data_IF_471436921429
#
_entry.id   IF_471436921429
#
_cell.length_a   1.000
_cell.length_b   1.000
_cell.length_c   1.000
_cell.angle_alpha   90.00
_cell.angle_beta   90.00
_cell.angle_gamma   90.00
#
_symmetry.space_group_name_H-M   'P 1'
#
loop_
_entity.id
_entity.type
_entity.pdbx_description
1 polymer ?
#
# COMPACT_ATOMS: atom_id res chain seq x y z
N UNK A 1 -25.25 -70.57 -19.67
CA UNK A 1 -25.70 -71.32 -19.00
C UNK A 1 -24.58 -71.57 -18.05
N UNK A 2 -24.61 -71.25 -16.94
CA UNK A 2 -25.81 -70.95 -16.33
C UNK A 2 -24.68 -69.76 -14.68
N UNK A 3 -25.04 -68.70 -14.66
CA UNK A 3 -25.89 -68.22 -13.07
C UNK A 3 -25.86 -69.04 -11.82
N UNK A 4 -26.26 -68.37 -10.73
CA UNK A 4 -26.46 -67.17 -10.30
C UNK A 4 -25.66 -66.71 -9.01
N UNK A 5 -25.80 -65.22 -9.08
CA UNK A 5 -26.10 -64.20 -7.91
C UNK A 5 -25.07 -64.92 -6.45
N UNK A 6 -24.98 -63.80 -5.80
CA UNK A 6 -25.73 -63.34 -4.51
C UNK A 6 -25.23 -61.90 -3.96
N UNK A 7 -25.97 -60.85 -3.68
CA UNK A 7 -25.84 -59.80 -2.83
C UNK A 7 -26.49 -59.72 -1.91
N UNK A 8 -26.45 -58.62 -0.72
CA UNK A 8 -26.20 -57.64 -0.64
C UNK A 8 -24.90 -57.42 0.63
N UNK A 9 -24.85 -56.31 1.32
CA UNK A 9 -24.96 -55.17 1.73
C UNK A 9 -24.30 -53.79 1.81
N UNK A 10 -24.89 -52.60 1.54
CA UNK A 10 -23.84 -51.01 1.75
C UNK A 10 -23.94 -50.71 3.16
N UNK A 11 -23.09 -49.86 3.42
CA UNK A 11 -23.05 -49.24 4.41
C UNK A 11 -23.13 -47.93 4.35
N UNK A 12 -24.08 -47.59 5.51
CA UNK A 12 -25.33 -46.63 5.66
C UNK A 12 -24.63 -44.67 5.82
N UNK A 13 -25.42 -43.87 5.21
CA UNK A 13 -25.51 -42.60 5.36
C UNK A 13 -26.02 -42.43 6.51
N UNK A 14 -26.08 -41.56 7.68
CA UNK A 14 -26.37 -40.95 8.48
C UNK A 14 -27.67 -39.80 7.81
N UNK A 15 -28.87 -39.69 8.34
CA UNK A 15 -29.78 -38.74 7.98
C UNK A 15 -29.71 -37.72 9.31
N UNK A 16 -29.98 -36.19 9.11
CA UNK A 16 -30.52 -35.98 10.47
C UNK A 16 -31.72 -35.28 9.78
N UNK A 17 -32.55 -35.66 10.44
CA UNK A 17 -34.27 -35.29 10.89
C UNK A 17 -34.54 -33.42 10.31
N UNK A 18 -35.37 -33.22 9.65
CA UNK A 18 -35.84 -31.94 9.66
C UNK A 18 -37.63 -32.37 10.27
N UNK A 19 -37.46 -31.40 11.67
CA UNK A 19 -39.44 -31.30 12.13
C UNK A 19 -39.68 -29.82 12.52
N UNK A 20 -40.39 -29.35 12.10
CA UNK A 20 -41.39 -27.82 12.18
C UNK A 20 -41.98 -27.84 13.44
N UNK A 21 -42.03 -26.50 13.68
CA UNK A 21 -43.06 -25.85 14.63
C UNK A 21 -42.89 -25.26 15.28
N UNK A 22 -43.58 -23.88 14.78
CA UNK A 22 -44.05 -22.26 15.06
C UNK A 22 -43.71 -22.01 16.09
N UNK A 23 -43.73 -20.71 16.84
CA UNK A 23 -43.69 -19.78 18.46
C UNK A 23 -43.68 -18.43 17.72
N UNK A 24 -44.28 -17.61 17.63
CA UNK A 24 -44.39 -16.38 17.44
C UNK A 24 -44.48 -15.40 18.60
N UNK A 25 -42.96 -14.09 19.03
CA UNK A 25 -43.13 -13.28 19.71
C UNK A 25 -42.14 -12.10 19.04
N UNK A 26 -42.93 -11.39 19.01
CA UNK A 26 -41.83 -9.83 18.80
C UNK A 26 -41.40 -9.06 20.10
N UNK A 27 -40.14 -8.67 19.48
CA UNK A 27 -39.57 -7.97 20.30
C UNK A 27 -38.03 -7.32 19.47
N UNK A 28 -39.01 -5.65 19.29
CA UNK A 28 -37.74 -4.59 18.77
C UNK A 28 -37.01 -4.44 19.94
N UNK A 29 -35.29 -4.02 18.94
CA UNK A 29 -34.77 -3.24 20.24
C UNK A 29 -33.21 -3.30 18.95
N UNK A 30 -32.68 -2.13 18.38
CA UNK A 30 -32.45 -1.17 18.06
C UNK A 30 -30.88 -1.56 18.23
N UNK A 31 -30.28 -1.19 16.67
CA UNK A 31 -28.83 -0.97 16.49
C UNK A 31 -28.43 0.27 17.09
N UNK A 32 -26.98 0.39 18.00
CA UNK A 32 -26.21 1.50 18.85
C UNK A 32 -25.57 1.89 17.10
N UNK A 33 -26.57 2.78 17.18
CA UNK A 33 -25.65 4.13 16.41
C UNK A 33 -24.51 5.31 17.39
N UNK A 34 -23.44 4.88 17.14
CA UNK A 34 -22.40 5.80 17.84
C UNK A 34 -22.36 7.00 16.74
N UNK A 35 -22.94 8.02 17.88
CA UNK A 35 -22.86 9.21 17.31
C UNK A 35 -21.68 10.18 17.86
N UNK A 36 -20.56 10.40 16.96
CA UNK A 36 -19.51 10.73 17.86
C UNK A 36 -20.40 12.37 18.92
N UNK A 37 -19.14 12.43 20.58
CA UNK A 37 -19.73 13.30 20.87
C UNK A 37 -18.98 15.03 20.51
N UNK A 38 -19.69 16.29 20.98
CA UNK A 38 -18.92 17.38 20.54
C UNK A 38 -17.77 18.11 21.40
N UNK A 39 -17.13 18.63 20.62
CA UNK A 39 -16.00 18.64 21.06
C UNK A 39 -16.43 19.91 22.07
N UNK A 40 -15.43 19.67 23.53
CA UNK A 40 -15.32 20.78 24.46
C UNK A 40 -14.59 22.18 24.55
N UNK A 41 -15.31 23.00 24.34
CA UNK A 41 -14.22 24.41 24.40
C UNK A 41 -13.17 24.25 25.62
N UNK A 42 -11.99 24.48 24.84
CA UNK A 42 -10.73 25.00 25.71
C UNK A 42 -10.68 26.31 25.85
N UNK A 43 -11.38 27.14 27.20
CA UNK A 43 -10.95 28.25 27.58
C UNK A 43 -9.80 28.57 28.01
N UNK A 44 -9.39 29.65 27.30
CA UNK A 44 -8.00 30.11 27.08
C UNK A 44 -8.10 31.08 28.76
N UNK A 45 -7.51 30.40 29.73
CA UNK A 45 -6.86 31.50 30.85
C UNK A 45 -5.35 31.88 30.43
N UNK A 46 -5.49 33.50 30.19
CA UNK A 46 -3.94 33.85 30.44
C UNK A 46 -3.25 33.93 31.81
N UNK A 47 -2.44 33.58 32.24
CA UNK A 47 -1.69 33.31 33.27
C UNK A 47 0.01 34.22 32.93
N UNK A 48 -0.18 35.40 32.86
CA UNK A 48 1.50 36.36 33.10
C UNK A 48 2.42 35.52 33.90
N UNK A 49 3.45 35.19 33.22
CA UNK A 49 4.69 34.78 33.96
C UNK A 49 5.80 35.33 33.43
N UNK A 50 6.52 36.20 33.82
CA UNK A 50 8.11 36.50 33.12
C UNK A 50 9.00 35.44 33.38
N UNK A 51 10.16 34.78 32.88
CA UNK A 51 10.30 33.80 32.54
C UNK A 51 11.67 33.89 31.64
N UNK A 52 12.79 34.38 31.48
CA UNK A 52 13.91 34.28 30.79
C UNK A 52 13.75 33.46 30.17
N UNK A 53 14.02 33.21 28.43
CA UNK A 53 14.32 32.46 27.71
C UNK A 53 16.02 33.00 27.37
N UNK A 54 16.78 31.70 27.57
CA UNK A 54 18.13 31.52 26.96
C UNK A 54 17.87 30.65 25.98
N UNK A 55 17.95 31.24 24.85
CA UNK A 55 18.78 30.66 23.85
C UNK A 55 19.40 29.55 23.74
N UNK A 56 19.38 28.11 23.71
CA UNK A 56 20.34 27.21 23.36
C UNK A 56 19.66 26.65 21.15
N UNK A 57 20.48 27.02 20.40
CA UNK A 57 20.63 26.59 19.30
C UNK A 57 20.36 24.90 18.73
N UNK A 58 19.61 24.41 19.44
CA UNK A 58 20.23 23.30 18.43
C UNK A 58 19.24 23.16 16.70
N UNK A 59 20.03 22.68 15.80
CA UNK A 59 19.47 22.35 14.54
C UNK A 59 18.62 21.13 14.57
N UNK A 60 17.22 20.80 14.43
CA UNK A 60 16.72 20.20 14.35
C UNK A 60 15.73 20.05 12.94
N UNK A 61 15.90 18.82 12.33
CA UNK A 61 15.81 18.47 10.92
C UNK A 61 13.91 18.83 10.98
N UNK A 62 13.32 19.46 11.54
CA UNK A 62 11.70 20.06 11.30
C UNK A 62 11.65 20.92 10.23
N UNK A 63 12.70 21.65 9.86
CA UNK A 63 12.11 22.41 8.39
C UNK A 63 12.13 21.91 6.46
N UNK A 64 12.45 20.78 6.48
CA UNK A 64 12.52 19.91 5.13
C UNK A 64 11.51 19.96 4.92
N UNK A 65 10.12 19.17 5.53
CA UNK A 65 9.24 19.40 5.07
C UNK A 65 7.89 19.97 5.01
N UNK A 66 7.88 21.17 5.56
CA UNK A 66 7.15 22.65 5.84
C UNK A 66 7.59 23.15 4.31
N UNK A 67 9.00 23.09 3.77
CA UNK A 67 8.95 23.65 2.30
C UNK A 67 8.75 22.98 1.26
N UNK A 68 9.07 21.88 1.03
CA UNK A 68 8.45 21.30 0.05
C UNK A 68 6.92 20.76 -0.34
N UNK A 69 6.27 21.28 0.63
CA UNK A 69 4.63 20.75 0.56
C UNK A 69 3.88 22.41 0.17
N UNK A 70 4.84 23.38 0.24
CA UNK A 70 4.59 24.80 -0.54
C UNK A 70 4.57 25.01 -1.60
N UNK A 71 5.38 24.18 -3.06
CA UNK A 71 5.63 24.20 -3.84
C UNK A 71 4.48 23.49 -4.51
N UNK A 72 3.74 22.78 -3.72
CA UNK A 72 2.16 21.99 -4.51
C UNK A 72 0.91 22.99 -4.33
N UNK A 73 1.21 24.25 -3.20
CA UNK A 73 -0.32 24.46 -3.14
C UNK A 73 -0.88 23.99 -2.43
N UNK A 74 -2.66 24.79 -1.40
CA UNK A 74 -3.45 24.12 -1.01
C UNK A 74 -2.59 23.07 -0.10
N UNK A 75 -1.96 23.58 0.76
CA UNK A 75 -1.94 23.04 1.88
C UNK A 75 -1.37 20.97 1.29
N UNK A 76 -0.58 21.06 0.46
CA UNK A 76 -0.03 20.03 -0.01
C UNK A 76 -0.93 19.40 -0.89
N UNK A 77 -2.60 19.23 -0.80
CA UNK A 77 -3.14 19.01 -1.81
C UNK A 77 -3.26 19.40 -3.29
N UNK A 78 -3.38 18.03 -4.13
CA UNK A 78 -3.09 18.57 -5.45
C UNK A 78 -4.41 17.85 -6.34
N UNK A 79 -4.56 19.04 -7.60
CA UNK A 79 -5.68 17.83 -8.46
C UNK A 79 -4.49 16.65 -9.22
N UNK A 80 -5.75 15.77 -9.55
CA UNK A 80 -4.61 14.50 -10.61
C UNK A 80 -6.34 14.83 -11.74
N UNK A 81 -5.37 14.91 -12.80
CA UNK A 81 -6.21 14.62 -14.29
C UNK A 81 -6.19 13.18 -14.58
N UNK A 82 -6.84 12.32 -14.23
CA UNK A 82 -6.87 10.87 -14.99
C UNK A 82 -7.82 11.25 -16.21
N UNK A 83 -7.35 10.34 -17.65
CA UNK A 83 -7.77 9.89 -18.56
C UNK A 83 -8.23 8.76 -18.81
N UNK A 84 -9.61 8.12 -18.99
CA UNK A 84 -10.22 7.13 -19.13
C UNK A 84 -10.57 7.54 -20.65
N UNK A 85 -11.04 5.70 -20.42
CA UNK A 85 -11.44 5.29 -22.14
C UNK A 85 -12.47 6.38 -22.71
N UNK A 86 -13.46 6.71 -21.97
CA UNK A 86 -14.58 7.56 -21.65
C UNK A 86 -14.70 9.09 -21.51
N UNK A 87 -13.54 9.35 -21.20
CA UNK A 87 -13.26 10.50 -20.75
C UNK A 87 -12.39 11.30 -19.70
N UNK A 88 -12.35 12.27 -19.10
CA UNK A 88 -11.49 12.35 -18.20
C UNK A 88 -12.29 12.34 -16.66
N UNK A 89 -11.45 12.09 -15.81
CA UNK A 89 -12.32 11.97 -14.28
C UNK A 89 -10.82 12.77 -13.62
N UNK A 90 -11.30 13.70 -12.64
CA UNK A 90 -10.45 14.64 -11.37
C UNK A 90 -10.56 14.28 -10.55
N UNK A 91 -9.50 13.79 -9.74
CA UNK A 91 -9.33 13.85 -8.62
C UNK A 91 -8.39 14.48 -7.43
N UNK A 92 -8.78 14.98 -5.98
CA UNK A 92 -8.37 15.40 -5.02
C UNK A 92 -7.25 14.72 -4.81
N UNK A 93 -5.79 14.65 -4.69
CA UNK A 93 -4.95 13.51 -3.63
C UNK A 93 -3.70 14.39 -2.86
N UNK A 94 -3.09 13.33 -1.73
CA UNK A 94 -2.36 14.27 -0.73
C UNK A 94 -1.24 14.14 -1.82
N UNK A 95 -0.57 15.22 -2.21
CA UNK A 95 0.45 15.07 -3.02
C UNK A 95 1.90 15.15 -2.19
N UNK A 96 1.74 15.32 -1.20
CA UNK A 96 2.66 15.13 0.01
C UNK A 96 3.46 13.64 -0.28
N UNK A 97 2.58 12.62 -0.86
CA UNK A 97 3.10 11.28 -1.12
C UNK A 97 3.94 10.90 -1.76
N UNK A 98 3.90 11.67 -3.06
CA UNK A 98 4.55 11.95 -4.22
C UNK A 98 6.27 13.07 -4.22
N UNK A 99 6.04 13.41 -3.08
CA UNK A 99 7.69 14.08 -2.46
C UNK A 99 8.16 12.90 -1.53
N UNK A 100 7.63 12.01 -0.89
CA UNK A 100 9.04 11.09 -0.66
C UNK A 100 9.71 10.57 -1.34
N UNK A 101 11.01 10.38 -0.69
CA UNK A 101 12.28 10.17 -1.33
C UNK A 101 12.02 7.82 -1.96
N UNK A 102 10.90 7.62 -1.15
CA UNK A 102 10.45 5.89 -1.62
C UNK A 102 8.88 5.85 -2.69
N UNK A 103 8.71 7.33 -3.11
CA UNK A 103 7.21 7.31 -3.47
C UNK A 103 6.75 6.44 -4.51
N UNK A 104 7.92 6.35 -5.50
CA UNK A 104 7.59 5.22 -6.74
C UNK A 104 7.93 4.00 -6.45
N UNK A 105 8.17 3.85 -5.05
CA UNK A 105 8.36 2.43 -4.73
C UNK A 105 6.76 1.83 -3.60
N UNK A 106 6.48 2.87 -3.28
CA UNK A 106 5.45 3.01 -2.34
C UNK A 106 3.90 2.83 -2.86
N UNK A 107 3.70 4.05 -3.62
CA UNK A 107 2.12 4.75 -3.99
C UNK A 107 1.39 3.24 -4.84
N UNK A 108 2.07 2.38 -5.37
CA UNK A 108 0.98 1.43 -5.99
C UNK A 108 0.74 0.40 -4.95
N UNK A 109 0.62 0.68 -3.60
CA UNK A 109 0.17 -0.18 -2.93
C UNK A 109 -0.85 -0.14 -2.11
N UNK A 110 -0.83 1.84 -2.13
CA UNK A 110 -2.56 2.18 -1.78
C UNK A 110 -3.66 1.84 -3.02
N UNK A 111 -3.42 1.63 -4.24
CA UNK A 111 -4.18 0.91 -4.89
C UNK A 111 -4.20 -0.27 -5.65
N UNK A 112 -4.01 -1.30 -4.56
CA UNK A 112 -4.48 -2.68 -4.75
C UNK A 112 -5.65 -3.58 -4.58
N UNK A 113 -6.48 -2.50 -3.98
CA UNK A 113 -8.01 -2.69 -3.32
C UNK A 113 -8.90 -1.61 -3.76
N UNK A 114 -9.60 -1.80 -4.22
CA UNK A 114 -10.72 -0.21 -4.55
C UNK A 114 -11.16 0.28 -3.08
N UNK A 115 -10.83 -0.30 -1.89
CA UNK A 115 -11.69 0.65 -1.02
C UNK A 115 -10.23 0.96 -0.09
N UNK A 116 -8.99 0.76 0.13
CA UNK A 116 -7.82 1.16 -0.03
C UNK A 116 -7.54 2.83 -1.10
N UNK A 117 -8.24 2.77 -2.21
CA UNK A 117 -7.47 3.92 -3.25
C UNK A 117 -8.99 4.71 -2.89
N UNK A 118 -9.95 4.65 -1.95
CA UNK A 118 -11.19 5.00 -1.75
C UNK A 118 -10.76 5.76 -0.44
N UNK A 119 -9.81 6.23 0.06
CA UNK A 119 -9.20 6.37 1.41
C UNK A 119 -7.80 7.70 0.80
N UNK A 120 -7.54 6.94 -0.27
CA UNK A 120 -6.83 8.07 -0.67
C UNK A 120 -7.12 9.03 -1.75
N UNK A 121 -7.71 8.86 -2.77
CA UNK A 121 -8.16 10.02 -3.89
C UNK A 121 -9.52 9.84 -3.30
N UNK A 122 -9.97 11.29 -4.19
CA UNK A 122 -11.03 11.63 -3.80
C UNK A 122 -11.69 12.24 -5.10
N UNK A 123 -12.69 11.42 -5.99
CA UNK A 123 -13.23 12.00 -7.19
C UNK A 123 -14.12 13.29 -6.68
N UNK A 124 -14.00 14.34 -8.04
CA UNK A 124 -14.21 15.35 -8.10
C UNK A 124 -15.44 15.46 -9.17
N UNK A 125 -15.06 15.13 -10.03
CA UNK A 125 -15.82 14.97 -11.43
C UNK A 125 -15.18 14.12 -12.26
N UNK A 126 -16.56 13.06 -13.17
CA UNK A 126 -15.66 12.66 -13.98
C UNK A 126 -16.64 13.05 -15.38
N UNK A 127 -15.88 13.71 -16.58
CA UNK A 127 -16.57 14.54 -17.29
C UNK A 127 -16.48 12.99 -18.55
N UNK A 128 -17.79 12.73 -19.13
CA UNK A 128 -17.45 11.95 -20.67
C UNK A 128 -17.23 13.06 -21.48
N UNK A 129 -16.48 12.32 -22.70
CA UNK A 129 -15.90 13.32 -24.33
C UNK A 129 -16.66 12.21 -25.09
N UNK A 130 -16.46 12.17 -26.25
CA UNK A 130 -17.13 11.88 -27.44
C UNK A 130 -15.60 11.36 -27.99
N UNK A 131 -14.64 12.65 -28.45
CA UNK A 131 -13.76 12.23 -28.70
C UNK A 131 -12.17 12.42 -27.57
N UNK A 132 -12.06 11.49 -26.81
CA UNK A 132 -10.88 11.66 -25.24
C UNK A 132 -9.43 12.03 -26.33
N UNK A 133 -8.98 11.74 -27.45
CA UNK A 133 -8.28 12.10 -28.74
C UNK A 133 -7.72 12.91 -28.58
N UNK A 134 -9.02 14.16 -28.66
CA UNK A 134 -8.80 15.30 -29.15
C UNK A 134 -9.28 16.53 -28.03
N UNK A 135 -9.26 16.30 -26.90
CA UNK A 135 -9.60 17.13 -25.65
C UNK A 135 -8.53 17.36 -25.34
N UNK A 136 -7.24 16.80 -25.61
CA UNK A 136 -6.31 17.72 -25.48
C UNK A 136 -5.45 17.99 -26.37
N UNK A 137 -4.89 18.75 -27.03
CA UNK A 137 -4.44 18.45 -28.27
C UNK A 137 -3.43 20.18 -28.65
N UNK A 138 -1.73 20.33 -29.28
CA UNK A 138 -1.34 20.95 -29.27
C UNK A 138 -1.88 22.53 -29.84
N UNK A 139 -2.86 22.09 -30.94
CA UNK A 139 -3.09 23.34 -31.89
C UNK A 139 -4.20 23.77 -31.09
N UNK A 140 -5.43 23.05 -30.87
CA UNK A 140 -6.74 23.51 -30.20
C UNK A 140 -7.00 23.78 -28.90
N UNK A 141 -6.02 23.37 -27.94
CA UNK A 141 -6.02 23.42 -26.81
C UNK A 141 -6.15 22.48 -25.77
N UNK A 142 -6.75 22.49 -25.22
CA UNK A 142 -7.53 21.71 -24.12
C UNK A 142 -9.14 22.30 -24.11
N UNK A 143 -9.90 21.27 -24.63
CA UNK A 143 -11.57 21.39 -24.71
C UNK A 143 -11.94 22.40 -23.69
N UNK A 144 -13.22 23.10 -24.13
CA UNK A 144 -13.67 24.18 -23.38
C UNK A 144 -14.25 23.49 -22.22
N UNK A 145 -14.98 22.93 -22.44
CA UNK A 145 -15.79 21.94 -20.80
C UNK A 145 -15.19 21.59 -20.06
N UNK A 146 -13.36 20.72 -20.31
CA UNK A 146 -12.55 19.90 -19.50
C UNK A 146 -11.65 21.37 -19.11
N UNK A 147 -11.68 22.64 -19.35
CA UNK A 147 -10.63 23.46 -19.01
C UNK A 147 -11.77 24.44 -18.07
N UNK A 148 -13.39 24.17 -18.41
CA UNK A 148 -14.25 25.07 -17.56
C UNK A 148 -13.56 24.20 -15.97
N UNK A 149 -14.18 22.55 -16.16
CA UNK A 149 -14.42 21.40 -15.13
C UNK A 149 -13.10 21.57 -14.25
N UNK A 150 -11.33 21.80 -14.94
CA UNK A 150 -10.52 21.85 -14.27
C UNK A 150 -10.57 23.02 -13.29
N UNK A 151 -10.79 24.47 -13.99
CA UNK A 151 -10.75 25.78 -13.70
C UNK A 151 -11.77 26.04 -12.47
N UNK A 152 -13.22 25.32 -12.13
CA UNK A 152 -13.81 24.78 -11.31
C UNK A 152 -13.45 24.35 -9.57
N UNK A 153 -12.27 23.44 -10.07
CA UNK A 153 -11.75 22.70 -8.79
C UNK A 153 -9.83 23.05 -7.94
N UNK A 154 -9.59 24.16 -9.01
CA UNK A 154 -8.16 24.34 -9.25
C UNK A 154 -8.21 25.39 -8.03
N UNK A 155 -7.27 25.61 -7.37
CA UNK A 155 -7.17 26.32 -6.19
C UNK A 155 -6.08 27.21 -6.73
N UNK A 156 -5.80 28.67 -6.60
CA UNK A 156 -4.66 29.57 -6.94
C UNK A 156 -3.46 28.74 -6.88
N UNK A 157 -2.54 28.21 -7.25
CA UNK A 157 -0.93 28.05 -6.91
C UNK A 157 -0.80 26.36 -6.81
N UNK A 158 -1.93 26.25 -6.51
CA UNK A 158 -2.12 24.68 -6.43
C UNK A 158 -1.70 23.71 -7.88
N UNK A 159 -1.09 22.64 -7.93
CA UNK A 159 -0.30 21.99 -9.01
C UNK A 159 -1.40 20.83 -9.53
N UNK A 160 -1.47 20.63 -10.76
CA UNK A 160 -2.24 19.34 -10.99
C UNK A 160 -0.99 18.53 -11.76
N UNK A 161 -1.47 17.20 -11.02
CA UNK A 161 -0.68 15.72 -11.64
C UNK A 161 -1.11 15.46 -12.72
N UNK A 162 -0.68 15.28 -14.02
CA UNK A 162 -1.38 14.97 -15.59
C UNK A 162 -0.43 13.52 -16.10
N UNK A 163 -1.27 12.93 -16.09
CA UNK A 163 -0.44 11.57 -17.03
C UNK A 163 0.20 11.06 -18.19
N UNK A 164 0.62 12.52 -18.83
CA UNK A 164 1.09 12.81 -20.45
C UNK A 164 1.45 13.75 -19.80
N UNK A 165 3.43 13.86 -20.43
CA UNK A 165 3.85 15.24 -21.24
C UNK A 165 3.54 15.98 -22.04
N UNK A 166 2.66 15.53 -22.74
CA UNK A 166 2.04 16.58 -23.74
C UNK A 166 1.25 16.97 -22.86
N UNK A 167 0.24 16.67 -22.16
CA UNK A 167 -0.90 17.33 -21.35
C UNK A 167 -0.34 18.26 -20.39
N UNK A 168 0.88 18.24 -19.93
CA UNK A 168 1.40 19.09 -18.88
C UNK A 168 2.11 20.33 -19.93
N UNK A 169 2.44 20.41 -20.91
CA UNK A 169 2.99 21.70 -21.94
C UNK A 169 1.88 22.14 -22.26
N UNK A 170 0.51 21.66 -22.74
CA UNK A 170 -0.30 22.09 -23.60
C UNK A 170 -0.90 22.77 -22.09
N UNK A 171 -1.47 22.01 -20.76
CA UNK A 171 -2.07 23.13 -19.96
C UNK A 171 -1.39 23.76 -19.50
N UNK A 172 -0.07 24.04 -19.06
CA UNK A 172 0.98 25.02 -18.46
C UNK A 172 0.92 26.21 -19.91
N UNK A 173 0.68 25.92 -20.96
CA UNK A 173 0.49 27.08 -21.79
C UNK A 173 -1.00 28.04 -22.02
N UNK A 174 -1.71 27.01 -22.14
CA UNK A 174 -2.69 27.52 -22.54
C UNK A 174 -3.93 27.72 -21.14
N UNK A 175 -3.57 26.98 -20.04
CA UNK A 175 -4.30 27.54 -18.56
C UNK A 175 -3.56 27.73 -17.94
N UNK A 176 -2.29 28.40 -17.80
CA UNK A 176 -1.46 28.90 -17.03
C UNK A 176 -1.92 27.99 -15.34
N UNK A 177 -1.74 26.83 -15.68
CA UNK A 177 -1.53 25.86 -14.33
C UNK A 177 -0.33 25.02 -14.29
N UNK A 178 0.15 25.17 -13.42
CA UNK A 178 1.69 24.38 -12.93
C UNK A 178 0.99 22.95 -12.88
N UNK A 179 1.74 22.24 -13.61
CA UNK A 179 1.52 20.42 -13.97
C UNK A 179 2.47 19.92 -13.45
N UNK A 180 2.33 18.61 -12.68
CA UNK A 180 3.23 17.68 -11.93
C UNK A 180 3.37 16.63 -12.85
N UNK A 181 4.23 16.42 -13.35
CA UNK A 181 4.72 14.91 -14.55
C UNK A 181 6.26 14.26 -14.10
N UNK A 182 6.04 12.53 -13.68
CA UNK A 182 7.26 12.51 -12.97
C UNK A 182 6.67 11.21 -12.84
N UNK A 183 7.87 10.22 -12.37
CA UNK A 183 7.48 8.76 -11.91
C UNK A 183 6.97 8.23 -11.14
N UNK A 184 7.08 9.33 -9.62
CA UNK A 184 5.90 9.08 -8.69
C UNK A 184 4.66 9.70 -9.01
N UNK A 185 3.92 10.41 -10.02
CA UNK A 185 2.71 11.02 -10.84
C UNK A 185 2.34 9.52 -11.49
N UNK A 186 2.90 9.04 -12.39
CA UNK A 186 2.82 7.84 -12.77
C UNK A 186 2.46 6.39 -12.08
N UNK A 187 3.64 6.07 -11.27
CA UNK A 187 2.40 5.34 -10.10
C UNK A 187 1.21 5.85 -9.71
N UNK A 188 0.84 6.91 -9.63
CA UNK A 188 -0.27 7.25 -9.10
C UNK A 188 -1.71 6.75 -10.15
N UNK A 189 -0.98 7.40 -11.45
CA UNK A 189 -1.43 7.11 -12.50
C UNK A 189 -1.65 5.64 -13.17
N UNK A 190 -0.71 5.01 -13.22
CA UNK A 190 -1.31 3.11 -12.80
C UNK A 190 -2.05 3.03 -11.39
N UNK A 191 -1.95 3.06 -10.12
CA UNK A 191 -3.07 2.84 -8.96
C UNK A 191 -4.45 3.32 -9.22
N UNK A 192 -4.39 4.67 -10.01
CA UNK A 192 -5.94 4.98 -10.28
C UNK A 192 -6.61 3.91 -11.56
N UNK A 193 -5.66 4.04 -12.50
CA UNK A 193 -6.27 2.65 -13.55
C UNK A 193 -6.45 1.51 -13.28
N UNK A 194 -5.69 0.96 -12.05
CA UNK A 194 -5.69 -0.77 -11.46
C UNK A 194 -7.25 -0.73 -10.81
N UNK A 195 -7.48 0.61 -9.88
CA UNK A 195 -9.13 0.85 -9.13
C UNK A 195 -9.85 1.27 -9.92
N UNK A 196 -9.93 1.65 -10.97
CA UNK A 196 -10.68 2.80 -12.22
C UNK A 196 -12.47 2.21 -11.59
N UNK A 197 -12.39 0.69 -11.70
CA UNK A 197 -13.79 0.11 -11.48
C UNK A 197 -14.69 0.66 -10.12
N UNK A 198 -13.86 0.85 -9.03
CA UNK A 198 -14.05 1.52 -8.40
C UNK A 198 -14.24 2.94 -7.48
N UNK A 199 -13.09 3.44 -8.11
CA UNK A 199 -13.09 5.35 -8.22
C UNK A 199 -13.70 6.14 -8.81
N UNK A 200 -14.26 5.15 -10.42
CA UNK A 200 -15.10 5.63 -11.22
C UNK A 200 -16.20 4.88 -11.84
N UNK A 201 -17.00 4.71 -11.04
CA UNK A 201 -18.25 3.75 -11.13
C UNK A 201 -18.90 4.19 -12.55
N UNK A 202 -18.78 4.86 -12.93
CA UNK A 202 -19.43 6.09 -13.98
C UNK A 202 -19.37 5.47 -15.09
N UNK A 203 -17.31 5.01 -15.11
CA UNK A 203 -16.62 4.39 -16.12
C UNK A 203 -17.36 3.46 -16.37
N UNK A 204 -17.80 2.81 -17.94
CA UNK A 204 -18.57 1.38 -18.08
C UNK A 204 -17.74 0.67 -18.91
N UNK A 205 -16.61 1.40 -19.53
CA UNK A 205 -16.02 0.54 -20.71
C UNK A 205 -14.75 0.14 -19.86
N UNK A 206 -14.46 -1.38 -19.66
CA UNK A 206 -13.22 -1.59 -18.81
C UNK A 206 -11.75 -1.18 -19.94
N UNK A 207 -11.05 -0.13 -19.42
CA UNK A 207 -9.66 -0.21 -19.68
C UNK A 207 -9.59 -1.01 -20.91
N UNK A 208 -9.08 -0.55 -22.30
CA UNK A 208 -8.20 -1.40 -23.43
C UNK A 208 -7.12 -2.47 -23.05
N UNK A 209 -6.44 -3.02 -22.94
CA UNK A 209 -4.97 -3.85 -22.71
C UNK A 209 -4.13 -2.92 -23.06
N UNK A 210 -3.92 -2.26 -24.45
CA UNK A 210 -3.16 -1.06 -24.33
C UNK A 210 -3.21 0.03 -23.29
N UNK A 211 -4.37 0.36 -22.70
CA UNK A 211 -4.30 1.39 -22.20
C UNK A 211 -4.20 0.77 -20.02
N UNK A 212 -3.83 -0.38 -20.26
CA UNK A 212 -3.46 -0.91 -18.72
C UNK A 212 -2.04 -0.58 -18.64
N UNK A 213 -1.19 0.15 -17.79
CA UNK A 213 0.43 -0.27 -17.47
C UNK A 213 -0.13 -1.15 -16.52
N UNK A 214 0.45 -2.49 -17.39
CA UNK A 214 0.14 -3.52 -16.95
C UNK A 214 1.00 -4.04 -15.53
N UNK A 215 2.19 -3.19 -15.38
CA UNK A 215 3.02 -3.47 -14.61
C UNK A 215 3.50 -2.37 -13.90
N UNK A 216 3.35 -2.00 -12.76
CA UNK A 216 4.34 -0.86 -11.54
C UNK A 216 5.40 -0.58 -11.82
N UNK A 217 6.05 0.71 -11.22
CA UNK A 217 7.13 0.13 -11.16
C UNK A 217 7.67 -0.76 -9.60
N UNK A 218 7.27 0.05 -8.59
CA UNK A 218 7.54 -0.41 -7.32
C UNK A 218 7.03 -2.03 -7.41
N UNK A 219 6.11 -2.24 -8.22
CA UNK A 219 5.39 -3.66 -8.08
C UNK A 219 6.68 -4.40 -8.43
N UNK A 220 7.65 -3.83 -9.76
CA UNK A 220 8.33 -4.51 -10.14
C UNK A 220 9.38 -4.99 -9.03
N UNK A 221 9.60 -3.76 -8.44
CA UNK A 221 11.12 -3.76 -7.69
C UNK A 221 10.73 -4.99 -6.62
N UNK A 222 9.64 -4.92 -6.01
CA UNK A 222 9.17 -5.79 -4.82
C UNK A 222 9.60 -7.59 -5.70
N UNK A 223 9.11 -7.83 -6.78
CA UNK A 223 9.39 -8.97 -7.58
C UNK A 223 10.46 -9.43 -8.18
N UNK A 224 11.35 -8.56 -7.91
CA UNK A 224 12.75 -8.34 -8.27
C UNK A 224 13.96 -8.87 -7.02
N UNK A 225 13.52 -7.93 -5.76
CA UNK A 225 13.56 -8.11 -4.78
C UNK A 225 13.41 -9.49 -4.57
N UNK A 226 12.93 -10.58 -4.71
CA UNK A 226 12.98 -11.64 -4.70
C UNK A 226 12.75 -12.78 -5.91
N UNK A 227 13.87 -12.51 -6.64
CA UNK A 227 13.96 -13.36 -7.46
C UNK A 227 13.10 -13.74 -8.74
N UNK A 228 12.03 -12.93 -8.32
CA UNK A 228 10.86 -13.43 -9.57
C UNK A 228 10.74 -12.40 -10.81
N UNK A 229 10.95 -13.09 -11.58
CA UNK A 229 10.90 -12.55 -13.08
C UNK A 229 9.57 -12.74 -13.91
N UNK A 230 9.19 -11.68 -13.83
CA UNK A 230 7.13 -11.34 -14.44
C UNK A 230 7.46 -10.28 -15.52
N UNK A 231 7.27 -10.95 -16.64
CA UNK A 231 6.62 -9.78 -17.99
C UNK A 231 5.36 -9.22 -17.22
N UNK A 232 5.62 -7.99 -17.88
CA UNK A 232 4.10 -7.32 -17.68
C UNK A 232 2.65 -7.72 -18.11
N UNK A 233 2.68 -9.05 -19.61
CA UNK A 233 1.90 -9.69 -19.68
C UNK A 233 1.41 -10.71 -18.76
N UNK A 234 2.03 -11.15 -17.47
CA UNK A 234 2.16 -12.34 -16.46
C UNK A 234 0.87 -11.52 -15.86
N UNK A 235 1.10 -9.96 -15.27
CA UNK A 235 0.19 -9.62 -14.04
C UNK A 235 -0.84 -9.39 -14.14
N UNK A 236 -0.93 -10.01 -13.02
CA UNK A 236 -2.61 -10.46 -13.14
C UNK A 236 -2.97 -9.79 -11.67
N UNK A 237 -4.40 -9.56 -10.77
CA UNK A 237 -4.42 -9.50 -9.57
C UNK A 237 -4.19 -9.82 -7.74
N UNK A 238 -3.91 -11.27 -8.44
CA UNK A 238 -3.82 -12.29 -7.36
C UNK A 238 -1.86 -12.20 -7.15
N UNK A 239 -1.15 -11.61 -8.32
CA UNK A 239 0.16 -11.00 -8.01
C UNK A 239 0.48 -9.65 -7.18
N UNK A 240 -0.60 -8.98 -7.86
CA UNK A 240 -0.42 -7.61 -7.61
C UNK A 240 -1.01 -7.63 -6.27
N UNK A 241 -2.13 -8.14 -5.55
CA UNK A 241 -2.47 -8.53 -4.06
C UNK A 241 -1.49 -9.27 -3.08
N UNK A 242 -1.00 -10.31 -3.68
CA UNK A 242 0.18 -11.03 -2.66
C UNK A 242 1.62 -10.16 -2.56
N UNK A 243 2.20 -9.40 -3.65
CA UNK A 243 2.76 -8.98 -4.08
C UNK A 243 3.19 -7.49 -2.83
N UNK A 244 1.75 -6.83 -3.01
CA UNK A 244 1.29 -6.12 -1.75
C UNK A 244 1.33 -5.93 -0.51
N UNK A 245 1.15 -7.24 -0.19
CA UNK A 245 0.92 -8.05 1.11
C UNK A 245 2.46 -8.45 1.73
N UNK A 246 3.30 -9.08 0.71
CA UNK A 246 4.77 -9.10 0.91
C UNK A 246 4.99 -7.97 0.89
N UNK A 247 5.27 -6.52 0.15
CA UNK A 247 5.75 -5.31 1.08
C UNK A 247 5.15 -4.79 2.21
N UNK A 248 3.85 -4.92 2.03
CA UNK A 248 3.63 -4.34 3.45
C UNK A 248 4.16 -4.76 4.52
N UNK A 249 4.69 -6.19 4.70
CA UNK A 249 5.56 -6.61 5.80
C UNK A 249 6.41 -6.40 5.47
N UNK A 250 7.48 -6.16 4.88
CA UNK A 250 9.00 -5.64 4.73
C UNK A 250 8.70 -4.17 5.35
N UNK A 251 7.95 -3.45 4.58
CA UNK A 251 7.31 -1.92 5.09
C UNK A 251 7.23 -1.78 6.96
N UNK A 252 6.78 -2.56 7.17
CA UNK A 252 6.12 -2.82 8.71
C UNK A 252 7.67 -2.81 9.42
N UNK A 253 8.50 -4.07 8.63
CA UNK A 253 9.65 -4.27 9.47
C UNK A 253 10.88 -3.03 9.50
N UNK A 254 11.22 -2.21 7.85
CA UNK A 254 11.73 -1.57 7.88
C UNK A 254 11.73 -0.20 8.47
N UNK A 255 10.33 0.38 8.46
CA UNK A 255 9.97 1.58 9.33
C UNK A 255 10.70 1.69 10.57
N UNK A 256 11.10 0.41 11.45
CA UNK A 256 11.64 0.67 12.58
C UNK A 256 13.29 1.01 12.30
N UNK A 257 13.83 0.49 11.32
CA UNK A 257 14.95 0.07 11.27
C UNK A 257 16.48 1.39 11.82
N UNK A 258 16.06 2.70 11.44
CA UNK A 258 16.57 3.97 12.18
C UNK A 258 16.62 3.76 13.32
N UNK A 259 15.17 3.44 14.09
CA UNK A 259 15.17 3.57 15.51
C UNK A 259 15.98 2.54 16.08
N UNK A 260 15.90 0.77 15.70
CA UNK A 260 16.43 -0.05 16.45
C UNK A 260 18.09 0.01 15.93
N UNK A 261 18.19 0.69 14.84
CA UNK A 261 19.49 0.83 14.71
C UNK A 261 20.81 1.41 16.32
N UNK A 262 19.31 2.89 15.96
CA UNK A 262 20.08 3.52 17.28
C UNK A 262 19.78 2.82 18.65
N UNK A 263 19.20 2.01 18.99
CA UNK A 263 18.83 1.10 20.16
C UNK A 263 20.12 -0.07 19.85
N UNK A 264 20.09 -0.44 19.26
CA UNK A 264 21.42 -1.20 18.95
C UNK A 264 22.86 -0.82 19.41
N UNK A 265 23.33 0.63 18.75
CA UNK A 265 24.20 0.94 19.35
C UNK A 265 24.47 0.87 21.12
N UNK A 266 23.14 1.48 21.82
CA UNK A 266 22.85 0.73 23.86
C UNK A 266 23.73 -0.33 23.89
N UNK A 267 23.06 -1.62 22.89
CA UNK A 267 23.86 -3.13 23.28
C UNK A 267 25.55 -2.53 23.66
N UNK A 268 25.97 -1.95 22.00
CA UNK A 268 27.51 -2.10 22.23
C UNK A 268 27.95 -1.20 23.60
N UNK A 269 27.32 -0.26 23.58
CA UNK A 269 27.93 1.03 24.76
C UNK A 269 27.49 -0.06 26.41
N UNK A 270 26.93 -0.33 26.52
CA UNK A 270 26.47 -0.66 28.08
C UNK A 270 26.08 -2.56 28.32
N UNK A 271 26.04 -3.31 27.34
CA UNK A 271 26.78 -4.38 27.46
C UNK A 271 27.46 -5.41 26.57
N UNK A 272 28.32 -4.50 26.11
CA UNK A 272 29.88 -5.02 25.23
C UNK A 272 29.17 -5.69 23.88
N UNK A 273 27.87 -5.76 23.27
CA UNK A 273 27.45 -6.55 22.22
C UNK A 273 27.74 -5.49 20.59
N UNK A 274 28.34 -6.09 20.00
CA UNK A 274 28.18 -5.80 18.51
C UNK A 274 27.05 -5.84 17.87
N UNK A 275 26.05 -5.45 17.40
CA UNK A 275 24.92 -5.67 16.35
C UNK A 275 25.13 -5.30 15.49
N UNK A 276 26.25 -4.12 14.79
CA UNK A 276 26.07 -3.97 13.37
C UNK A 276 25.50 -4.98 12.47
N UNK A 277 25.73 -6.04 11.79
CA UNK A 277 25.69 -7.12 11.20
C UNK A 277 24.38 -7.67 11.76
N UNK A 278 23.75 -7.43 13.05
CA UNK A 278 22.30 -8.49 12.71
C UNK A 278 21.20 -7.70 12.24
N UNK A 279 20.30 -8.40 11.78
CA UNK A 279 18.95 -8.18 11.01
C UNK A 279 18.13 -7.32 11.99
N UNK A 280 17.27 -6.48 11.72
CA UNK A 280 16.53 -5.99 12.23
C UNK A 280 15.69 -6.64 13.06
N UNK A 281 14.94 -8.20 12.72
CA UNK A 281 14.34 -9.02 13.88
C UNK A 281 15.20 -9.49 14.88
N UNK A 282 16.76 -9.81 14.84
CA UNK A 282 17.50 -9.81 15.65
C UNK A 282 17.77 -9.42 16.53
N UNK A 283 17.89 -7.57 15.87
CA UNK A 283 18.02 -6.30 16.96
C UNK A 283 16.66 -6.58 18.03
N UNK A 284 15.82 -6.48 17.36
CA UNK A 284 14.05 -5.80 18.20
C UNK A 284 13.98 -7.20 19.04
N UNK A 285 14.39 -8.34 18.82
CA UNK A 285 14.59 -9.65 19.75
C UNK A 285 15.33 -9.21 20.92
N UNK A 286 16.57 -9.33 20.77
CA UNK A 286 17.15 -8.91 21.66
C UNK A 286 17.10 -7.68 22.61
N UNK A 287 16.23 -6.76 22.14
CA UNK A 287 15.76 -5.34 22.90
C UNK A 287 14.50 -6.10 23.83
N UNK A 288 13.68 -7.01 23.09
CA UNK A 288 12.91 -7.84 23.68
C UNK A 288 13.31 -8.69 25.23
N UNK A 289 14.46 -9.36 25.04
CA UNK A 289 14.81 -10.00 25.93
C UNK A 289 15.32 -9.38 26.95
N UNK A 290 15.91 -8.26 26.86
CA UNK A 290 16.44 -7.04 28.12
C UNK A 290 15.33 -6.13 28.47
N UNK A 291 14.05 -6.26 28.33
CA UNK A 291 13.18 -5.76 28.61
C UNK A 291 12.08 -6.74 29.50
N UNK A 292 12.33 -7.99 28.72
CA UNK A 292 10.98 -9.37 29.40
C UNK A 292 11.92 -10.62 29.35
N UNK A 293 12.96 -10.79 30.41
CA UNK A 293 13.85 -11.97 29.85
C UNK A 293 13.32 -13.52 29.81
N UNK A 294 11.91 -13.32 31.00
CA UNK A 294 11.21 -14.47 30.90
C UNK A 294 10.28 -14.65 30.24
N UNK A 295 9.98 -13.92 29.45
CA UNK A 295 8.35 -14.37 28.34
C UNK A 295 9.45 -15.20 27.31
N UNK A 296 8.54 -15.95 26.67
CA UNK A 296 8.55 -16.84 25.48
C UNK A 296 8.77 -15.61 24.40
N UNK A 297 9.62 -16.37 23.31
CA UNK A 297 10.01 -15.87 22.09
C UNK A 297 9.39 -16.81 20.88
N UNK A 298 7.87 -16.44 20.91
CA UNK A 298 7.44 -17.24 20.39
C UNK A 298 7.46 -17.26 18.33
N UNK A 299 8.02 -18.39 18.08
CA UNK A 299 8.23 -17.77 16.43
C UNK A 299 9.81 -17.47 15.77
N UNK A 300 10.67 -17.49 17.08
CA UNK A 300 12.32 -17.01 16.77
C UNK A 300 12.60 -18.29 17.05
N UNK A 301 13.57 -18.52 15.93
CA UNK A 301 14.47 -19.78 16.78
C UNK A 301 15.38 -19.55 17.66
N UNK A 302 15.68 -20.23 19.05
CA UNK A 302 16.22 -19.76 19.98
C UNK A 302 17.76 -19.79 19.64
N UNK A 303 18.38 -20.13 18.53
CA UNK A 303 19.48 -20.26 17.76
C UNK A 303 19.77 -18.93 17.16
N UNK A 304 19.33 -17.63 16.98
CA UNK A 304 19.69 -16.36 16.83
C UNK A 304 20.37 -16.06 17.87
N UNK A 305 21.26 -16.13 18.87
CA UNK A 305 21.85 -15.72 19.89
C UNK A 305 22.91 -16.48 20.01
N UNK A 306 24.21 -16.20 20.30
CA UNK A 306 25.15 -16.71 20.95
C UNK A 306 24.80 -17.35 22.34
N UNK A 307 25.83 -18.49 23.14
CA UNK A 307 25.41 -18.35 24.71
C UNK A 307 25.85 -16.91 25.43
N UNK A 308 26.83 -16.98 24.90
CA UNK A 308 27.46 -15.47 25.65
C UNK A 308 26.69 -14.02 25.03
N UNK A 309 26.25 -14.27 23.80
CA UNK A 309 25.03 -12.80 23.59
C UNK A 309 23.41 -12.75 24.89
N UNK A 310 23.14 -14.35 24.58
CA UNK A 310 22.08 -14.40 24.97
C UNK A 310 22.33 -14.03 26.79
N UNK A 311 23.54 -14.45 27.59
CA UNK A 311 23.69 -14.99 28.78
C UNK A 311 23.66 -13.14 29.43
N UNK A 312 24.41 -12.36 28.28
CA UNK A 312 24.58 -10.81 28.38
C UNK A 312 23.28 -9.98 28.74
N UNK A 313 22.78 -10.62 27.47
CA UNK A 313 20.89 -9.62 27.14
C UNK A 313 20.21 -9.90 28.30
N UNK A 314 20.08 -10.92 28.87
CA UNK A 314 19.16 -11.99 30.71
C UNK A 314 19.95 -10.90 31.23
N UNK A 315 20.81 -10.67 31.62
CA UNK A 315 21.60 -10.30 33.22
C UNK A 315 22.01 -8.96 32.77
N UNK A 316 21.87 -8.53 31.99
CA UNK A 316 22.23 -6.88 31.50
C UNK A 316 21.37 -6.07 31.84
N UNK A 317 19.70 -6.77 31.11
CA UNK A 317 17.92 -5.89 31.35
C UNK A 317 18.35 -4.99 32.29
N UNK A 318 18.47 -5.12 33.25
CA UNK A 318 18.12 -3.85 34.46
C UNK A 318 19.08 -3.15 34.25
N UNK A 319 20.44 -2.59 33.70
CA UNK A 319 20.88 -1.74 33.06
C UNK A 319 20.42 -0.76 32.26
N UNK A 320 19.23 -0.79 31.23
CA UNK A 320 18.97 -0.61 30.57
C UNK A 320 17.41 -0.07 31.10
N UNK A 321 17.24 0.17 32.27
CA UNK A 321 15.92 1.34 32.72
C UNK A 321 16.15 2.24 32.66
N UNK A 322 15.00 2.84 32.27
CA UNK A 322 14.78 4.61 32.54
C UNK A 322 15.16 4.79 30.41
N UNK A 323 16.06 3.81 30.14
CA UNK A 323 16.97 3.68 28.63
C UNK A 323 15.68 3.34 28.00
N UNK A 324 15.43 2.39 27.47
CA UNK A 324 14.19 1.36 26.86
C UNK A 324 12.80 1.67 27.40
N UNK A 325 12.26 1.91 26.19
CA UNK A 325 10.07 1.64 26.40
C UNK A 325 10.22 0.22 26.36
N UNK A 326 10.00 -0.42 27.56
CA UNK A 326 9.85 -1.42 27.66
C UNK A 326 8.23 -2.03 26.38
N UNK A 327 7.31 -1.62 26.75
CA UNK A 327 6.01 -1.55 26.19
C UNK A 327 6.32 -1.35 24.50
N UNK A 328 7.26 -0.31 24.09
CA UNK A 328 7.30 -0.42 22.80
C UNK A 328 8.36 -1.03 22.32
N UNK A 329 8.92 -1.45 22.87
CA UNK A 329 10.01 -3.11 22.53
C UNK A 329 9.16 -4.15 22.31
N UNK A 330 8.30 -4.37 23.11
CA UNK A 330 7.15 -5.21 23.13
C UNK A 330 6.46 -5.52 21.76
N UNK A 331 5.55 -4.12 21.74
CA UNK A 331 4.55 -3.94 20.46
C UNK A 331 5.59 -4.08 19.13
N UNK A 332 6.57 -3.43 18.83
CA UNK A 332 7.40 -3.96 17.80
C UNK A 332 7.71 -4.94 17.40
N UNK A 333 8.67 -5.69 18.44
CA UNK A 333 8.67 -7.50 18.56
C UNK A 333 7.58 -8.26 18.27
N UNK A 334 6.09 -7.99 18.67
CA UNK A 334 5.00 -8.98 18.04
C UNK A 334 4.51 -8.31 16.70
N UNK A 335 4.34 -7.36 16.11
CA UNK A 335 4.74 -6.79 14.72
C UNK A 335 4.83 -7.36 13.84
N UNK A 336 6.83 -6.77 14.19
CA UNK A 336 7.62 -7.81 13.20
C UNK A 336 7.98 -9.17 13.27
N UNK A 337 7.54 -9.92 14.55
CA UNK A 337 7.12 -11.50 14.01
C UNK A 337 6.23 -11.81 13.37
N UNK A 338 5.25 -11.46 13.61
CA UNK A 338 4.31 -11.88 12.63
C UNK A 338 3.83 -11.02 11.40
N UNK A 339 4.50 -10.26 10.96
CA UNK A 339 4.89 -9.50 9.77
C UNK A 339 5.95 -10.15 8.89
N UNK A 340 7.15 -11.24 9.75
CA UNK A 340 7.81 -11.98 9.06
C UNK A 340 7.41 -13.35 8.92
N UNK A 341 6.42 -13.53 9.68
CA UNK A 341 5.64 -15.47 9.64
C UNK A 341 4.79 -14.74 8.25
N UNK A 342 3.83 -14.19 8.68
CA UNK A 342 2.79 -13.54 7.22
C UNK A 342 3.65 -13.59 5.88
N UNK A 343 4.61 -12.68 5.59
CA UNK A 343 5.72 -12.48 4.47
C UNK A 343 6.33 -13.44 3.75
N UNK A 344 6.45 -14.48 4.52
CA UNK A 344 6.80 -16.44 4.41
C UNK A 344 5.90 -16.85 3.86
N UNK A 345 4.75 -16.48 4.17
CA UNK A 345 3.44 -17.44 3.79
C UNK A 345 3.39 -16.93 2.45
N UNK A 346 3.12 -15.39 2.21
CA UNK A 346 2.59 -14.69 0.91
C UNK A 346 3.31 -14.83 -0.17
N UNK A 347 5.02 -15.07 0.25
CA UNK A 347 5.89 -14.91 -0.96
C UNK A 347 6.12 -16.21 -1.29
N UNK A 348 5.70 -17.25 -0.55
CA UNK A 348 5.58 -18.79 -1.32
C UNK A 348 3.98 -18.71 -2.10
N UNK A 349 3.08 -18.09 -1.85
CA UNK A 349 1.72 -17.78 -2.75
C UNK A 349 1.88 -17.11 -3.71
N UNK A 350 3.00 -16.05 -3.81
CA UNK A 350 3.69 -15.19 -4.91
C UNK A 350 4.10 -16.05 -5.72
N UNK A 351 5.03 -16.78 -5.09
CA UNK A 351 5.94 -17.73 -6.06
C UNK A 351 4.82 -18.38 -6.44
N UNK A 352 4.02 -19.11 -6.51
CA UNK A 352 2.94 -20.07 -6.93
C UNK A 352 1.99 -19.26 -8.18
N UNK A 353 1.47 -18.09 -7.91
CA UNK A 353 0.94 -17.56 -8.71
C UNK A 353 1.71 -16.61 -9.67
N UNK A 354 3.19 -16.63 -9.68
CA UNK A 354 3.96 -16.22 -10.52
C UNK A 354 3.76 -17.66 -11.41
N UNK A 355 3.97 -18.61 -11.01
CA UNK A 355 4.23 -19.97 -11.79
C UNK A 355 3.11 -20.05 -12.76
N UNK A 356 1.85 -20.37 -11.74
CA UNK A 356 0.92 -20.13 -12.88
C UNK A 356 0.64 -19.79 -13.84
N UNK A 357 0.50 -18.21 -13.55
CA UNK A 357 0.75 -16.42 -14.95
C UNK A 357 1.58 -17.15 -15.53
N UNK A 358 2.83 -17.69 -15.30
CA UNK A 358 3.77 -18.10 -16.30
C UNK A 358 3.36 -19.17 -17.20
N UNK A 359 2.96 -20.10 -16.80
CA UNK A 359 1.65 -21.14 -17.56
C UNK A 359 1.18 -20.32 -18.79
N UNK A 360 -0.04 -19.88 -18.05
CA UNK A 360 -0.90 -19.38 -19.14
C UNK A 360 -0.39 -18.47 -20.21
N UNK A 361 0.52 -17.98 -19.85
CA UNK A 361 1.37 -16.55 -20.78
C UNK A 361 1.95 -17.68 -22.14
N UNK A 362 2.71 -18.47 -21.40
CA UNK A 362 3.66 -19.58 -22.44
C UNK A 362 2.45 -20.15 -23.16
N UNK A 363 1.14 -21.09 -22.89
CA UNK A 363 0.22 -21.28 -23.57
C UNK A 363 -0.63 -20.35 -24.70
N UNK A 364 -0.61 -19.24 -23.97
CA UNK A 364 -1.24 -18.04 -25.21
C UNK A 364 -0.47 -17.93 -26.27
N UNK A 365 0.74 -17.64 -25.99
CA UNK A 365 2.16 -17.71 -26.76
C UNK A 365 2.13 -18.78 -27.92
N UNK A 366 1.89 -19.98 -27.75
CA UNK A 366 2.41 -21.29 -28.59
C UNK A 366 1.01 -20.87 -29.49
N UNK A 367 -0.36 -21.08 -28.39
CA UNK A 367 -1.64 -20.64 -29.39
C UNK A 367 -1.78 -19.94 -30.50
N UNK A 368 -0.78 -18.77 -29.84
CA UNK A 368 -1.03 -17.15 -31.24
C UNK A 368 -0.24 -18.01 -32.35
N UNK A 369 0.97 -18.62 -32.00
CA UNK A 369 2.28 -19.01 -33.06
C UNK A 369 1.66 -20.32 -33.90
N UNK A 370 0.81 -21.24 -33.22
CA UNK A 370 0.31 -21.85 -33.62
C UNK A 370 -1.24 -21.26 -35.41
N UNK A 371 -1.81 -20.58 -34.71
CA UNK A 371 -3.03 -19.98 -35.45
C UNK A 371 -2.17 -19.22 -36.85
N UNK A 372 -1.05 -18.54 -36.37
CA UNK A 372 -0.19 -17.78 -37.82
C UNK A 372 0.49 -18.79 -38.56
N UNK A 373 0.80 -19.84 -37.91
CA UNK A 373 1.03 -20.67 -39.22
C UNK A 373 0.13 -21.57 -40.09
N UNK A 374 -0.93 -21.47 -39.56
CA UNK A 374 -2.20 -22.02 -40.33
C UNK A 374 -3.03 -21.65 -42.29
N UNK A 375 -2.23 -19.63 -41.77
CA UNK A 375 -2.26 -18.34 -42.58
C UNK A 375 -2.02 -18.60 -44.00
N UNK A 376 -0.91 -19.24 -43.89
CA UNK A 376 0.12 -19.11 -45.09
C UNK A 376 0.51 -20.36 -45.77
N UNK A 377 -0.68 -20.80 -45.62
CA UNK A 377 -1.26 -22.55 -46.79
C UNK A 377 -2.69 -22.12 -47.51
N UNK A 378 -2.94 -21.19 -48.42
CA UNK A 378 -4.25 -21.33 -49.44
C UNK A 378 -3.58 -20.24 -50.63
#
# INVERSE_FOLDING_TARGET
>A
MESANDTPEPVEKVETVAGEGQGRARGETQSANFTPAPAEKVETVAGKGKGKRKKGKGKGTRGVFCGRGIELGNCGLILVLFETQSGFAIFTYDGMNLLLDNAVENIWVDFIEGYLAKSMVWLKEFKRLENVSSAIDPVTGVDEDLAMTIRKYIVPGQQLAVGKPEYKTIIEDKLEISCLHDDAVMELMWGLGNCVEYLVPSEKLELTMEGRLRMSKGLKTVLESYDLQVEPEMVNKHIIETAGVVYSCDHSVNKHGKSLRAAGEHLKKISDIDSQDWCLIKLVTALKLLCYPTEELPGIPLEVFSAEEYSKLVNDGPKYEGKLLKVSCKTVFKEMVWARRLRNRMLRLLAHYVREARKAYEEDQTLMSSCEGGKKSI
#
